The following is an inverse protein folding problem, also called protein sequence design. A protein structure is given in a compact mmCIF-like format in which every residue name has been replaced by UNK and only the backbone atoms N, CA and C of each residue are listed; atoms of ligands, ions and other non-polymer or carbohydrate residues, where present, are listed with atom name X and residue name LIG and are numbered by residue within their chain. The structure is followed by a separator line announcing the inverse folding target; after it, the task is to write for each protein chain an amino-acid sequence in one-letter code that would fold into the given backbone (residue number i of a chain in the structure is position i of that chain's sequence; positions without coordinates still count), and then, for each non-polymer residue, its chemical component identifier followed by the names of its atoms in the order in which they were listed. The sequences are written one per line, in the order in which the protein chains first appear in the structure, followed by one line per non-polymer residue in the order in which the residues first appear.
data_IF_533264976072
#
_entry.id   IF_533264976072
#
_cell.length_a   1.000
_cell.length_b   1.000
_cell.length_c   1.000
_cell.angle_alpha   90.00
_cell.angle_beta   90.00
_cell.angle_gamma   90.00
#
_symmetry.space_group_name_H-M   'P 1'
#
loop_
_entity.id
_entity.type
_entity.pdbx_description
1 polymer ?
#
# COMPACT_ATOMS: atom_id res chain seq x y z
N UNK A 1 12.48 -8.42 -19.51
CA UNK A 1 11.83 -7.69 -18.09
C UNK A 1 13.10 -6.59 -17.52
N UNK A 2 14.22 -6.64 -16.95
CA UNK A 2 15.37 -5.85 -16.48
C UNK A 2 15.53 -4.75 -17.08
N UNK A 3 15.37 -4.51 -18.15
CA UNK A 3 15.73 -3.22 -19.07
C UNK A 3 14.54 -2.56 -18.76
N UNK A 4 13.04 -2.76 -19.17
CA UNK A 4 12.29 -2.03 -18.82
C UNK A 4 11.80 -1.63 -17.23
N UNK A 5 12.10 -2.28 -16.16
CA UNK A 5 12.30 -2.43 -14.85
C UNK A 5 13.03 -1.43 -14.59
N UNK A 6 14.46 -1.00 -15.38
CA UNK A 6 15.35 0.20 -14.88
C UNK A 6 14.58 1.23 -16.18
N UNK A 7 13.96 1.49 -16.44
CA UNK A 7 13.61 2.68 -17.37
C UNK A 7 12.59 3.10 -16.44
N UNK A 8 11.86 2.38 -15.89
CA UNK A 8 11.09 2.75 -14.85
C UNK A 8 10.99 3.03 -13.95
N UNK A 9 12.48 2.80 -13.50
CA UNK A 9 12.79 3.40 -12.01
C UNK A 9 13.28 5.11 -12.49
N UNK A 10 13.43 5.30 -14.00
CA UNK A 10 14.07 6.72 -13.93
C UNK A 10 12.83 7.67 -13.84
N UNK A 11 12.04 7.03 -13.89
CA UNK A 11 10.38 7.62 -14.45
C UNK A 11 9.73 7.84 -13.24
N UNK A 12 9.57 6.59 -12.27
CA UNK A 12 8.59 6.77 -11.45
C UNK A 12 9.75 6.63 -9.87
N UNK A 13 9.46 7.84 -9.03
CA UNK A 13 9.22 7.19 -8.05
C UNK A 13 8.87 6.44 -7.17
N UNK A 14 9.55 5.37 -6.63
CA UNK A 14 8.97 4.00 -6.12
C UNK A 14 9.38 3.95 -4.55
N UNK A 15 8.72 3.05 -3.71
CA UNK A 15 8.89 3.04 -2.52
C UNK A 15 9.55 1.70 -1.75
N UNK A 16 9.63 1.38 -0.68
CA UNK A 16 10.31 0.42 -0.64
C UNK A 16 9.48 -0.83 0.05
N UNK A 17 8.27 -0.02 0.39
CA UNK A 17 7.23 -1.05 1.38
C UNK A 17 5.96 -0.65 0.37
N UNK A 18 4.98 -1.51 0.64
CA UNK A 18 3.64 -2.06 0.17
C UNK A 18 2.66 -1.88 1.39
N UNK A 19 2.00 -1.34 1.30
CA UNK A 19 0.48 -1.39 2.43
C UNK A 19 -0.82 -1.44 1.44
N UNK A 20 -1.69 -1.32 1.98
CA UNK A 20 -2.87 -1.06 1.87
C UNK A 20 -3.25 0.33 1.72
N UNK A 21 -4.30 0.64 0.31
CA UNK A 21 -4.52 2.03 -0.03
C UNK A 21 -3.43 2.24 -1.14
N UNK A 22 -2.37 1.58 -1.34
CA UNK A 22 -1.02 1.90 -2.52
C UNK A 22 -1.58 2.20 -3.75
N UNK A 23 -0.86 2.53 -4.44
CA UNK A 23 -1.17 2.43 -6.13
C UNK A 23 0.52 1.56 -6.64
N UNK A 24 0.29 0.07 -6.95
CA UNK A 24 1.50 0.14 -7.60
C UNK A 24 1.16 -0.21 -8.78
N UNK A 25 2.53 -0.47 -9.72
CA UNK A 25 2.78 -0.85 -11.01
C UNK A 25 2.83 -2.04 -11.35
N UNK A 26 2.39 -2.67 -12.21
CA UNK A 26 2.27 -4.36 -12.39
C UNK A 26 3.18 -4.31 -13.98
N UNK A 27 3.96 -4.61 -13.74
CA UNK A 27 4.66 -5.57 -15.45
C UNK A 27 4.96 -6.71 -15.72
N UNK A 28 4.43 -7.16 -16.74
CA UNK A 28 3.88 -8.36 -17.02
C UNK A 28 3.87 -8.48 -18.53
N UNK A 29 3.22 -9.11 -19.13
CA UNK A 29 2.64 -9.14 -20.54
C UNK A 29 2.48 -7.90 -21.43
N UNK A 30 1.67 -6.99 -20.09
CA UNK A 30 0.95 -5.57 -20.30
C UNK A 30 1.43 -4.54 -19.09
N UNK A 31 1.97 -4.11 -19.16
CA UNK A 31 1.99 -2.77 -17.80
C UNK A 31 0.78 -2.15 -17.42
N UNK A 32 0.47 -2.34 -16.06
CA UNK A 32 -0.84 -1.53 -15.87
C UNK A 32 -0.65 -1.24 -13.81
N UNK A 33 -1.36 -0.27 -13.67
CA UNK A 33 -1.84 -0.23 -12.48
C UNK A 33 -2.85 -1.05 -11.66
N UNK A 34 -2.38 -1.16 -10.59
CA UNK A 34 -3.59 -1.76 -9.42
C UNK A 34 -3.52 -1.55 -7.80
N UNK A 35 -4.58 -1.02 -7.36
CA UNK A 35 -4.49 -0.61 -5.67
C UNK A 35 -4.71 -1.84 -5.23
N UNK A 36 -3.38 -1.04 -4.20
CA UNK A 36 -3.73 -2.67 -2.81
C UNK A 36 -4.73 -2.86 -2.12
N UNK A 37 -5.51 -3.21 -2.12
CA UNK A 37 -7.04 -3.47 -1.44
C UNK A 37 -6.92 -4.67 0.02
N UNK A 38 -5.69 -5.54 0.25
CA UNK A 38 -5.75 -5.33 1.59
C UNK A 38 -4.20 -6.66 1.28
N UNK A 39 -3.51 -6.81 2.67
CA UNK A 39 -2.54 -7.98 2.76
C UNK A 39 -2.28 -8.46 4.22
N UNK A 40 -2.38 -9.53 3.84
CA UNK A 40 -3.04 -11.11 4.73
C UNK A 40 -1.80 -12.17 4.88
N UNK A 41 -1.46 -12.67 6.19
CA UNK A 41 -0.30 -13.18 5.84
C UNK A 41 -1.22 -14.75 5.57
N UNK A 42 -0.89 -15.26 4.99
CA UNK A 42 -1.18 -17.06 4.46
C UNK A 42 -0.60 -18.26 5.65
N UNK A 43 -0.48 -18.33 6.86
CA UNK A 43 -0.78 -18.72 7.53
C UNK A 43 -0.73 -20.56 7.59
N UNK A 44 -1.36 -21.15 6.44
CA UNK A 44 -1.27 -22.38 5.57
C UNK A 44 0.37 -23.16 5.03
N UNK A 45 0.75 -21.58 4.84
CA UNK A 45 2.28 -21.88 4.23
C UNK A 45 3.70 -21.97 5.44
N UNK A 46 4.23 -22.71 5.73
CA UNK A 46 5.58 -22.48 6.38
C UNK A 46 6.39 -21.72 6.13
N UNK A 47 6.48 -21.55 5.34
CA UNK A 47 6.95 -20.10 4.39
C UNK A 47 6.40 -19.07 4.32
N UNK A 48 7.33 -17.40 4.47
CA UNK A 48 6.56 -16.24 4.48
C UNK A 48 5.56 -15.85 3.09
N UNK A 49 4.28 -16.33 2.93
CA UNK A 49 3.72 -16.12 2.12
C UNK A 49 2.51 -15.13 2.27
N UNK A 50 1.92 -14.02 1.15
CA UNK A 50 0.64 -13.55 1.92
C UNK A 50 -0.27 -13.45 0.85
N UNK A 51 -1.55 -12.94 0.97
CA UNK A 51 -2.74 -12.74 0.22
C UNK A 51 -2.67 -11.35 0.06
N UNK A 52 -2.76 -10.70 -1.06
CA UNK A 52 -2.02 -9.55 -1.39
C UNK A 52 -3.35 -9.09 -2.10
N UNK A 53 -4.56 -8.57 -1.60
CA UNK A 53 -5.84 -8.02 -2.50
C UNK A 53 -5.41 -6.97 -3.52
N UNK A 54 -5.41 -7.36 -4.82
CA UNK A 54 -5.41 -6.30 -5.75
C UNK A 54 -6.55 -6.04 -6.34
N UNK A 55 -6.81 -4.87 -6.49
CA UNK A 55 -7.67 -4.03 -7.88
C UNK A 55 -7.12 -3.50 -8.99
N UNK A 56 -7.19 -4.09 -10.15
CA UNK A 56 -6.51 -3.59 -11.27
C UNK A 56 -7.35 -2.91 -12.09
N UNK A 57 -6.36 -1.78 -11.93
CA UNK A 57 -7.49 -0.26 -12.60
C UNK A 57 -7.15 -0.10 -14.13
N UNK A 58 -8.12 -1.18 -14.62
CA UNK A 58 -8.14 -1.91 -16.15
C UNK A 58 -9.41 -1.36 -16.71
N UNK A 59 -9.91 -0.91 -18.24
CA UNK A 59 -11.22 -1.40 -18.69
C UNK A 59 -11.47 -3.38 -18.84
N UNK A 60 -12.50 -3.64 -18.32
CA UNK A 60 -12.98 -3.44 -17.07
C UNK A 60 -12.42 -3.39 -15.51
N UNK A 61 -12.70 -2.86 -14.70
CA UNK A 61 -11.89 -2.64 -13.51
C UNK A 61 -12.11 -4.52 -12.67
N UNK A 62 -10.72 -5.01 -12.49
CA UNK A 62 -10.81 -6.62 -11.98
C UNK A 62 -10.46 -6.44 -10.70
N UNK A 63 -10.65 -7.15 -9.76
CA UNK A 63 -10.45 -7.62 -8.69
C UNK A 63 -9.84 -8.72 -8.88
N UNK A 64 -8.68 -9.34 -7.92
CA UNK A 64 -7.90 -10.05 -7.94
C UNK A 64 -7.21 -10.24 -6.14
N UNK A 65 -6.63 -11.59 -5.94
CA UNK A 65 -5.98 -12.04 -4.63
C UNK A 65 -5.07 -12.84 -5.57
N UNK A 66 -3.48 -12.92 -5.33
CA UNK A 66 -2.48 -13.25 -5.40
C UNK A 66 -1.86 -13.33 -4.10
N UNK A 67 -1.46 -14.78 -4.42
CA UNK A 67 -0.35 -15.27 -2.78
C UNK A 67 1.05 -14.64 -3.29
N UNK A 68 1.77 -13.93 -2.88
CA UNK A 68 2.81 -13.41 -3.13
C UNK A 68 3.70 -13.80 -1.57
N UNK A 69 5.16 -13.63 -1.96
CA UNK A 69 6.31 -13.49 -0.58
C UNK A 69 6.66 -11.83 -0.88
N UNK A 70 7.28 -11.49 0.22
CA UNK A 70 7.44 -10.25 0.86
C UNK A 70 8.35 -9.66 -0.58
N UNK A 71 9.68 -10.09 -0.94
CA UNK A 71 10.35 -9.64 -2.46
C UNK A 71 9.45 -9.59 -3.71
N UNK A 72 8.67 -10.50 -3.72
CA UNK A 72 7.80 -10.17 -4.84
C UNK A 72 6.84 -8.91 -5.16
N UNK A 73 5.92 -8.84 -3.78
CA UNK A 73 4.93 -8.11 -4.00
C UNK A 73 5.62 -6.07 -3.77
N UNK A 74 6.43 -6.32 -3.24
CA UNK A 74 7.73 -5.04 -2.61
C UNK A 74 8.36 -4.49 -3.51
N UNK A 75 8.29 -5.54 -5.08
CA UNK A 75 9.44 -5.07 -6.18
C UNK A 75 10.82 -5.10 -5.57
N UNK A 76 11.40 -5.98 -4.82
CA UNK A 76 12.64 -6.58 -4.55
C UNK A 76 13.17 -7.58 -6.04
N UNK A 77 12.37 -8.29 -6.31
CA UNK A 77 12.90 -9.29 -7.07
C UNK A 77 12.19 -9.73 -8.49
N UNK A 78 11.93 -9.74 -9.49
CA UNK A 78 11.51 -10.10 -10.49
C UNK A 78 10.78 -11.70 -10.66
N UNK A 79 9.22 -12.41 -10.64
CA UNK A 79 9.20 -13.22 -10.38
C UNK A 79 8.51 -13.72 -11.60
N UNK A 80 7.80 -15.44 -11.76
CA UNK A 80 7.12 -16.00 -12.34
C UNK A 80 5.85 -16.24 -12.16
N UNK A 81 4.60 -16.43 -12.74
CA UNK A 81 3.35 -17.19 -12.32
C UNK A 81 2.83 -17.42 -13.55
N UNK A 82 2.17 -18.50 -13.81
CA UNK A 82 1.68 -19.49 -14.57
C UNK A 82 2.57 -19.24 -16.10
N UNK A 83 3.73 -19.04 -15.73
CA UNK A 83 4.72 -19.09 -16.93
C UNK A 83 5.25 -17.60 -17.65
N UNK A 84 4.68 -16.82 -17.12
CA UNK A 84 4.96 -15.11 -17.36
C UNK A 84 5.51 -14.26 -16.39
N UNK A 85 6.91 -13.92 -16.48
CA UNK A 85 7.68 -12.74 -15.49
C UNK A 85 6.50 -11.69 -15.57
N UNK A 86 6.85 -11.40 -14.01
CA UNK A 86 5.96 -9.86 -13.62
C UNK A 86 6.78 -9.19 -12.69
N UNK A 87 6.90 -8.19 -12.38
CA UNK A 87 7.56 -7.22 -11.45
C UNK A 87 6.08 -6.40 -11.00
N UNK A 88 5.98 -5.90 -9.78
CA UNK A 88 5.64 -5.47 -9.20
C UNK A 88 5.87 -4.11 -8.26
N UNK A 89 5.76 -2.69 -8.02
CA UNK A 89 6.10 -1.99 -7.16
C UNK A 89 4.85 -0.85 -7.06
N UNK A 90 4.99 -0.17 -5.59
CA UNK A 90 4.69 0.90 -5.11
C UNK A 90 4.90 2.05 -5.08
N UNK A 91 3.88 2.72 -6.05
CA UNK A 91 4.42 4.16 -6.59
C UNK A 91 4.48 4.97 -5.19
N UNK A 92 5.61 6.24 -5.23
CA UNK A 92 5.36 7.05 -4.18
C UNK A 92 4.72 8.38 -4.26
N UNK A 93 3.70 8.61 -4.06
CA UNK A 93 2.85 9.83 -5.10
C UNK A 93 3.53 11.19 -3.46
N UNK A 94 4.30 11.05 -2.90
CA UNK A 94 4.96 11.75 -2.04
C UNK A 94 3.66 11.84 -0.90
N UNK A 95 2.87 11.18 -0.42
CA UNK A 95 2.22 10.80 0.71
C UNK A 95 2.54 11.73 2.03
N UNK A 96 2.35 13.00 2.86
CA UNK A 96 3.14 13.36 3.68
C UNK A 96 2.86 12.50 4.95
N UNK A 97 3.54 12.73 5.99
CA UNK A 97 3.43 11.89 7.28
C UNK A 97 1.71 11.98 8.26
N UNK A 98 1.49 12.81 7.86
CA UNK A 98 -0.01 12.80 8.07
C UNK A 98 -1.54 11.75 8.30
N UNK A 99 -0.91 10.15 8.15
CA UNK A 99 -1.31 9.20 8.66
C UNK A 99 -1.05 8.81 10.05
N UNK A 100 -0.05 9.31 10.52
CA UNK A 100 0.75 8.13 12.14
C UNK A 100 0.90 9.03 13.18
N UNK A 101 -0.03 10.09 13.18
CA UNK A 101 0.24 10.70 14.64
C UNK A 101 -1.21 10.36 15.24
N UNK A 102 -2.08 9.96 15.43
CA UNK A 102 -2.93 10.12 16.56
C UNK A 102 -3.55 8.30 17.33
N UNK A 103 -2.70 8.02 18.03
CA UNK A 103 -2.99 7.39 18.91
C UNK A 103 -2.33 7.24 20.27
N UNK A 104 -2.45 8.12 21.58
CA UNK A 104 -2.01 8.08 22.61
C UNK A 104 -1.84 9.31 23.28
N UNK A 105 -3.18 10.22 24.07
CA UNK A 105 -2.64 10.42 25.51
C UNK A 105 -4.11 10.64 25.75
N UNK A 106 -4.03 9.92 27.25
CA UNK A 106 -5.71 10.17 27.40
C UNK A 106 -5.80 11.46 28.47
N UNK A 107 -6.87 11.92 28.29
CA UNK A 107 -7.17 13.35 29.49
C UNK A 107 -7.04 13.01 30.91
N UNK A 108 -6.31 13.86 31.52
CA UNK A 108 -6.12 13.72 32.70
C UNK A 108 -7.07 14.78 33.38
N UNK A 109 -7.69 14.88 34.48
CA UNK A 109 -8.40 16.21 34.79
C UNK A 109 -7.84 16.95 35.54
N UNK A 110 -7.73 18.24 35.57
CA UNK A 110 -7.17 19.62 36.18
C UNK A 110 -7.76 20.86 36.24
N UNK A 111 -8.92 21.08 37.25
CA UNK A 111 -9.06 22.57 37.66
C UNK A 111 -8.69 23.60 37.04
N UNK A 112 -9.11 24.88 37.02
CA UNK A 112 -10.18 25.73 37.47
C UNK A 112 -9.84 26.80 36.87
N UNK A 113 -11.12 27.91 37.49
CA UNK A 113 -11.77 29.19 37.51
C UNK A 113 -12.00 29.98 35.85
N UNK A 114 -12.93 30.35 35.77
CA UNK A 114 -14.00 30.82 35.98
C UNK A 114 -14.23 32.42 35.35
N UNK A 115 -15.41 32.85 35.34
CA UNK A 115 -15.77 34.11 35.24
C UNK A 115 -16.82 34.70 33.80
N UNK A 116 -18.43 34.82 34.34
CA UNK A 116 -19.73 35.84 34.09
C UNK A 116 -20.12 35.66 32.72
N UNK A 117 -20.99 35.62 32.48
CA UNK A 117 -22.34 36.37 32.05
C UNK A 117 -23.61 36.26 32.20
N UNK A 118 -24.23 36.98 32.80
CA UNK A 118 -25.63 37.49 33.46
C UNK A 118 -26.48 37.43 32.47
N UNK A 119 -27.59 36.70 32.38
CA UNK A 119 -28.66 36.99 31.16
C UNK A 119 -29.54 37.83 32.04
N UNK A 120 -30.35 38.64 31.78
CA UNK A 120 -31.22 39.62 31.99
C UNK A 120 -32.89 39.01 31.58
N UNK A 121 -34.04 39.07 32.19
CA UNK A 121 -35.15 38.74 31.96
C UNK A 121 -35.92 40.07 32.46
#
# INVERSE_FOLDING_TARGET
MEKIVTDLKNIFVFKESTQVGDIVLIVAEKIMYALVTGIERDYAKKEEWWQVGLQLLTIPPQKTVWTLRTPQFTGQEIFTMGGEERFIKAIDFGRGEAAEKKKGEPAGPGKKKGSFLKVIK
#
